data_IF_546744569055
#
_entry.id   IF_546744569055
#
_cell.length_a   1.000
_cell.length_b   1.000
_cell.length_c   1.000
_cell.angle_alpha   90.00
_cell.angle_beta   90.00
_cell.angle_gamma   90.00
#
_symmetry.space_group_name_H-M   'P 1'
#
loop_
_entity.id
_entity.type
_entity.pdbx_description
1 polymer ?
#
# COMPACT_ATOMS: atom_id res chain seq x y z
N UNK A 1 59.49 -5.98 -86.21
CA UNK A 1 58.29 -4.54 -85.09
C UNK A 1 58.00 -5.52 -84.59
N UNK A 2 57.67 -4.94 -83.09
CA UNK A 2 56.94 -6.11 -81.75
C UNK A 2 56.15 -5.21 -81.59
N UNK A 3 54.53 -5.72 -81.61
CA UNK A 3 53.34 -4.79 -80.96
C UNK A 3 52.88 -5.15 -79.67
N UNK A 4 54.10 -4.82 -78.56
CA UNK A 4 53.36 -5.13 -76.70
C UNK A 4 52.04 -3.87 -76.94
N UNK A 5 51.02 -5.18 -76.12
CA UNK A 5 50.14 -5.17 -75.67
C UNK A 5 50.06 -5.07 -74.45
N UNK A 6 49.42 -3.85 -73.81
CA UNK A 6 49.01 -3.64 -72.32
C UNK A 6 48.14 -4.15 -71.75
N UNK A 7 48.46 -4.89 -70.84
CA UNK A 7 47.40 -5.71 -70.18
C UNK A 7 46.84 -4.25 -69.16
N UNK A 8 45.39 -3.83 -69.09
CA UNK A 8 44.60 -3.70 -68.43
C UNK A 8 44.69 -4.18 -67.33
N UNK A 9 44.83 -3.67 -65.50
CA UNK A 9 44.62 -4.71 -64.79
C UNK A 9 43.08 -4.11 -64.01
N UNK A 10 42.23 -4.99 -64.22
CA UNK A 10 40.74 -4.05 -63.38
C UNK A 10 40.82 -4.39 -62.14
N UNK A 11 40.97 -3.63 -61.25
CA UNK A 11 40.78 -3.91 -60.01
C UNK A 11 39.23 -4.64 -59.24
N UNK A 12 39.38 -5.11 -58.76
CA UNK A 12 38.28 -5.49 -58.00
C UNK A 12 36.73 -4.71 -57.24
N UNK A 13 35.98 -4.43 -57.22
CA UNK A 13 35.00 -3.43 -56.38
C UNK A 13 34.70 -4.60 -55.29
N UNK A 14 34.95 -3.63 -54.17
CA UNK A 14 34.42 -3.97 -52.53
C UNK A 14 33.03 -4.40 -52.91
N UNK A 15 32.51 -5.26 -52.39
CA UNK A 15 31.37 -6.24 -52.38
C UNK A 15 30.80 -5.24 -51.14
N UNK A 16 29.25 -4.45 -51.04
CA UNK A 16 28.69 -3.80 -50.19
C UNK A 16 28.45 -5.05 -49.09
N UNK A 17 28.32 -4.54 -47.86
CA UNK A 17 27.95 -5.29 -46.73
C UNK A 17 26.42 -5.65 -46.80
N UNK A 18 25.89 -7.02 -47.06
CA UNK A 18 25.02 -7.51 -46.63
C UNK A 18 24.06 -7.20 -45.72
N UNK A 19 23.45 -6.21 -45.47
CA UNK A 19 22.39 -5.58 -44.43
C UNK A 19 21.35 -7.18 -43.76
N UNK A 20 22.12 -8.44 -43.22
CA UNK A 20 21.48 -9.22 -43.23
C UNK A 20 20.37 -8.55 -41.40
N UNK A 21 19.15 -8.30 -41.62
CA UNK A 21 17.79 -8.08 -41.01
C UNK A 21 17.93 -9.43 -39.95
N UNK A 22 18.26 -9.16 -38.85
CA UNK A 22 18.04 -9.99 -37.58
C UNK A 22 16.26 -10.17 -37.42
N UNK A 23 15.92 -10.79 -38.21
CA UNK A 23 14.87 -11.28 -38.19
C UNK A 23 14.28 -12.00 -36.46
N UNK A 24 13.92 -11.47 -35.42
CA UNK A 24 13.53 -12.29 -34.39
C UNK A 24 12.39 -13.17 -34.81
N UNK A 25 12.91 -14.65 -34.03
CA UNK A 25 11.78 -15.60 -34.11
C UNK A 25 10.74 -14.81 -33.72
N UNK A 26 9.43 -15.00 -34.38
CA UNK A 26 8.44 -14.94 -34.32
C UNK A 26 7.68 -15.35 -33.09
N UNK A 27 8.10 -16.26 -32.63
CA UNK A 27 7.76 -16.62 -31.09
C UNK A 27 8.62 -16.21 -29.86
N UNK A 28 10.20 -15.68 -30.01
CA UNK A 28 10.31 -14.52 -29.09
C UNK A 28 9.68 -13.23 -28.75
N UNK A 29 8.99 -12.60 -29.70
CA UNK A 29 8.31 -12.18 -29.99
C UNK A 29 6.86 -12.38 -29.06
N UNK A 30 6.37 -13.42 -29.34
CA UNK A 30 5.21 -13.59 -28.61
C UNK A 30 4.95 -14.04 -27.12
N UNK A 31 6.03 -14.36 -26.35
CA UNK A 31 6.87 -14.62 -25.15
C UNK A 31 7.21 -13.47 -24.68
N UNK A 32 7.84 -12.43 -25.27
CA UNK A 32 7.78 -11.32 -24.80
C UNK A 32 6.34 -9.93 -24.35
N UNK A 33 5.44 -10.30 -25.01
CA UNK A 33 3.79 -10.09 -25.37
C UNK A 33 3.16 -10.49 -23.93
N UNK A 34 3.23 -12.15 -24.20
CA UNK A 34 2.58 -12.68 -23.02
C UNK A 34 3.44 -12.59 -21.72
N UNK A 35 4.67 -12.37 -21.48
CA UNK A 35 5.11 -11.58 -20.11
C UNK A 35 4.64 -10.38 -19.96
N UNK A 36 4.67 -9.64 -21.05
CA UNK A 36 4.28 -8.02 -20.83
C UNK A 36 2.92 -8.01 -20.13
N UNK A 37 1.91 -8.95 -20.76
CA UNK A 37 0.49 -9.07 -20.58
C UNK A 37 0.46 -9.08 -18.99
N UNK A 38 0.83 -10.16 -18.51
CA UNK A 38 1.02 -10.81 -17.21
C UNK A 38 1.31 -9.82 -16.12
N UNK A 39 2.46 -8.84 -16.55
CA UNK A 39 3.09 -7.84 -15.57
C UNK A 39 1.97 -6.65 -15.45
N UNK A 40 1.71 -6.34 -16.93
CA UNK A 40 0.53 -5.33 -16.27
C UNK A 40 -0.81 -5.75 -15.97
N UNK A 41 -1.14 -7.17 -15.78
CA UNK A 41 -2.34 -7.52 -15.22
C UNK A 41 -2.17 -7.63 -14.04
N UNK A 42 -1.61 -7.89 -13.32
CA UNK A 42 -0.53 -7.70 -11.97
C UNK A 42 -0.45 -6.48 -11.79
N UNK A 43 -0.07 -5.83 -12.28
CA UNK A 43 0.11 -3.98 -11.87
C UNK A 43 -1.36 -3.56 -11.91
N UNK A 44 -1.77 -4.26 -12.68
CA UNK A 44 -3.58 -3.58 -12.45
C UNK A 44 -4.40 -3.99 -11.73
N UNK A 45 -4.03 -5.38 -11.04
CA UNK A 45 -4.71 -6.05 -10.18
C UNK A 45 -4.57 -5.30 -8.64
N UNK A 46 -3.22 -5.04 -8.33
CA UNK A 46 -2.39 -4.58 -7.11
C UNK A 46 -3.17 -3.18 -7.16
N UNK A 47 -3.24 -2.38 -7.97
CA UNK A 47 -3.61 -1.10 -7.99
C UNK A 47 -5.32 -0.94 -7.73
N UNK A 48 -5.94 -2.37 -8.24
CA UNK A 48 -7.60 -2.07 -7.82
C UNK A 48 -7.78 -2.57 -6.36
N UNK A 49 -6.58 -3.41 -5.44
CA UNK A 49 -6.71 -3.80 -4.34
C UNK A 49 -6.50 -2.52 -3.27
N UNK A 50 -5.23 -1.94 -4.01
CA UNK A 50 -5.05 -0.73 -2.71
C UNK A 50 -5.62 0.16 -2.79
N UNK A 51 -6.58 0.95 -4.12
CA UNK A 51 -7.77 2.06 -4.36
C UNK A 51 -8.79 1.46 -3.06
N UNK A 52 -9.16 -0.14 -3.17
CA UNK A 52 -10.27 -0.65 -2.39
C UNK A 52 -9.86 -0.41 -0.80
N UNK A 53 -8.70 -0.63 -0.47
CA UNK A 53 -8.36 -0.83 1.03
C UNK A 53 -8.13 0.54 1.92
N UNK A 54 -8.04 1.57 0.66
CA UNK A 54 -7.91 3.05 0.88
C UNK A 54 -9.05 3.67 1.25
N UNK A 55 -10.07 3.32 0.25
CA UNK A 55 -11.63 3.66 0.11
C UNK A 55 -12.41 2.84 1.85
N UNK A 56 -11.65 1.86 2.66
CA UNK A 56 -12.14 1.02 3.12
C UNK A 56 -11.58 1.70 4.77
N UNK A 57 -10.41 2.07 4.83
CA UNK A 57 -9.57 2.69 5.69
C UNK A 57 -10.52 4.30 5.44
N UNK A 58 -10.56 4.80 4.70
CA UNK A 58 -11.33 6.14 5.11
C UNK A 58 -12.60 6.17 5.80
N UNK A 59 -13.26 5.04 5.67
CA UNK A 59 -14.06 5.15 6.77
C UNK A 59 -14.50 4.99 8.29
N UNK A 60 -13.22 5.01 8.60
CA UNK A 60 -12.23 5.20 10.01
C UNK A 60 -12.40 7.04 10.30
N UNK A 61 -12.63 7.38 9.26
CA UNK A 61 -12.35 8.85 9.88
C UNK A 61 -13.60 9.52 10.77
N UNK A 62 -13.17 10.41 11.44
CA UNK A 62 -14.11 10.72 12.70
C UNK A 62 -14.15 11.14 13.87
N UNK A 63 -14.61 11.21 14.84
CA UNK A 63 -14.16 10.80 16.45
C UNK A 63 -15.45 9.78 16.62
N UNK A 64 -14.88 9.24 17.55
CA UNK A 64 -15.06 7.78 18.37
C UNK A 64 -15.13 7.86 19.94
N UNK A 65 -15.96 7.55 20.50
CA UNK A 65 -16.28 8.11 21.69
C UNK A 65 -16.59 6.74 22.09
N UNK A 66 -15.64 5.94 23.35
CA UNK A 66 -15.62 4.65 24.53
C UNK A 66 -17.20 4.88 25.02
N UNK A 67 -17.61 3.87 25.38
CA UNK A 67 -19.04 3.44 25.46
C UNK A 67 -19.26 3.51 27.11
N UNK A 68 -17.98 3.40 27.67
CA UNK A 68 -18.06 3.43 29.69
C UNK A 68 -17.33 4.55 29.87
N UNK A 69 -16.91 5.94 29.39
CA UNK A 69 -16.62 7.24 29.41
C UNK A 69 -16.44 7.86 28.33
N UNK A 70 -15.84 9.25 28.73
CA UNK A 70 -15.42 10.58 28.21
C UNK A 70 -14.38 9.84 27.20
N UNK A 71 -13.79 9.09 26.81
CA UNK A 71 -12.99 8.85 26.24
C UNK A 71 -12.98 8.97 24.61
N UNK A 72 -12.31 9.32 23.89
CA UNK A 72 -12.90 10.06 22.58
C UNK A 72 -11.27 9.39 21.95
N UNK A 73 -11.50 9.00 20.48
CA UNK A 73 -10.93 8.73 19.28
C UNK A 73 -10.81 9.50 18.83
N UNK A 74 -9.84 10.66 17.52
CA UNK A 74 -9.72 11.24 16.77
C UNK A 74 -9.20 11.15 15.40
N UNK A 75 -9.76 9.81 15.09
CA UNK A 75 -8.99 9.89 13.74
C UNK A 75 -9.45 10.63 12.34
N UNK A 76 -8.11 11.92 12.05
CA UNK A 76 -8.83 12.94 11.37
C UNK A 76 -8.20 12.39 10.09
N UNK A 77 -7.22 11.71 9.82
CA UNK A 77 -6.87 11.34 8.14
C UNK A 77 -6.48 9.63 7.85
N UNK A 78 -5.89 9.20 7.31
CA UNK A 78 -5.50 7.69 6.99
C UNK A 78 -4.56 7.65 5.47
N UNK A 79 -3.65 7.56 5.93
CA UNK A 79 -2.31 7.50 4.69
C UNK A 79 -2.64 5.76 3.98
N UNK A 80 -2.31 6.01 2.58
CA UNK A 80 -2.03 5.02 1.79
C UNK A 80 -1.01 4.21 3.15
N UNK A 81 -1.39 3.17 3.19
CA UNK A 81 0.14 1.65 3.91
C UNK A 81 -0.97 1.98 4.73
N UNK A 82 -2.13 2.69 5.70
CA UNK A 82 -2.55 2.24 6.88
C UNK A 82 -2.07 3.53 7.99
N UNK A 83 -1.16 4.34 7.85
CA UNK A 83 -0.80 5.03 9.01
C UNK A 83 -1.97 5.91 9.35
N UNK A 84 -2.03 6.13 10.93
CA UNK A 84 -3.20 7.02 10.64
C UNK A 84 -3.12 8.18 11.73
N UNK A 85 -3.49 9.41 11.02
CA UNK A 85 -3.36 10.95 12.03
C UNK A 85 -4.91 10.59 13.18
N UNK A 86 -4.14 10.24 14.39
CA UNK A 86 -5.29 10.34 15.23
C UNK A 86 -4.71 11.37 16.32
N UNK A 87 -5.65 11.38 17.26
CA UNK A 87 -5.53 12.22 18.57
C UNK A 87 -6.71 11.00 19.94
N UNK A 88 -6.34 11.51 20.68
CA UNK A 88 -6.83 10.26 21.89
C UNK A 88 -7.27 11.45 23.42
N UNK A 89 -8.73 11.77 23.85
CA UNK A 89 -8.68 12.66 24.39
C UNK A 89 -9.70 11.77 26.14
N UNK A 90 -8.93 11.86 27.69
CA UNK A 90 -9.71 11.16 28.68
C UNK A 90 -9.76 12.48 29.97
N UNK A 91 -10.50 13.61 29.58
CA UNK A 91 -10.92 14.17 29.08
C UNK A 91 -9.40 14.92 28.37
N UNK A 92 -8.42 14.92 28.84
CA UNK A 92 -7.57 16.15 28.24
C UNK A 92 -7.03 15.21 26.70
N UNK A 93 -5.96 16.10 26.14
CA UNK A 93 -5.57 15.46 24.98
C UNK A 93 -4.28 14.24 25.53
N UNK A 94 -4.00 13.02 24.90
CA UNK A 94 -2.93 12.13 25.70
C UNK A 94 -2.27 12.13 24.47
N UNK A 95 -0.68 12.00 24.60
CA UNK A 95 0.01 11.71 23.32
C UNK A 95 -0.01 10.27 22.71
N UNK A 96 -0.48 10.07 21.45
CA UNK A 96 -0.39 9.38 20.52
C UNK A 96 0.79 8.51 20.19
N UNK A 97 1.50 7.99 20.40
CA UNK A 97 2.75 7.67 19.74
C UNK A 97 2.73 6.53 18.57
N UNK A 98 1.62 5.92 18.14
CA UNK A 98 1.61 5.00 16.85
C UNK A 98 -0.15 4.95 16.96
N UNK A 99 -0.53 5.40 15.33
CA UNK A 99 -1.95 4.86 15.23
C UNK A 99 -1.98 4.28 13.56
N UNK A 100 -2.36 3.09 13.62
CA UNK A 100 -2.51 2.38 12.52
C UNK A 100 -3.78 1.73 11.94
N UNK A 101 -4.20 1.53 10.62
CA UNK A 101 -5.04 0.71 10.42
C UNK A 101 -4.21 -0.63 9.56
N UNK A 102 -4.62 -1.58 9.39
CA UNK A 102 -4.58 -2.82 8.90
C UNK A 102 -5.80 -3.89 8.41
N UNK A 103 -5.11 -4.45 7.61
CA UNK A 103 -6.94 -5.71 6.73
C UNK A 103 -5.94 -7.10 7.06
N UNK A 104 -7.12 -7.61 7.61
CA UNK A 104 -6.67 -9.25 7.80
C UNK A 104 -8.18 -9.46 7.31
N UNK A 105 -7.77 -10.29 5.81
CA UNK A 105 -9.16 -10.69 4.51
C UNK A 105 -9.78 -9.16 4.65
N UNK A 106 -11.45 -9.59 5.09
CA UNK A 106 -12.55 -8.31 4.83
C UNK A 106 -12.27 -7.39 6.21
N UNK A 107 -12.09 -7.89 7.34
CA UNK A 107 -11.64 -7.24 8.58
C UNK A 107 -10.59 -5.78 8.74
N UNK A 108 -11.11 -5.13 8.70
CA UNK A 108 -10.16 -3.93 9.24
C UNK A 108 -9.94 -3.55 10.36
N UNK A 109 -8.43 -3.88 11.15
CA UNK A 109 -7.88 -3.52 12.37
C UNK A 109 -7.61 -2.31 12.37
N UNK A 110 -7.68 -1.15 13.67
CA UNK A 110 -7.48 -0.03 14.10
C UNK A 110 -6.10 -0.48 15.64
N UNK A 111 -4.84 -0.05 15.25
CA UNK A 111 -4.17 -0.30 16.38
C UNK A 111 -3.68 1.13 16.68
N UNK A 112 -3.49 1.66 18.23
CA UNK A 112 -3.28 2.88 18.71
C UNK A 112 -2.42 2.58 20.58
N UNK A 113 -1.16 3.22 19.79
CA UNK A 113 -0.32 3.33 21.41
C UNK A 113 -0.16 4.58 21.80
N UNK A 114 -0.57 4.36 23.39
CA UNK A 114 -0.59 5.74 23.99
C UNK A 114 0.46 5.85 24.56
N UNK A 115 1.64 6.72 24.71
CA UNK A 115 2.38 7.15 25.46
C UNK A 115 2.49 8.54 25.96
N UNK A 116 2.03 8.51 27.50
CA UNK A 116 2.21 9.68 28.04
C UNK A 116 2.31 9.66 29.72
N UNK A 117 2.53 10.66 30.61
CA UNK A 117 2.31 10.18 31.74
C UNK A 117 1.77 9.19 32.32
N UNK A 118 0.46 8.99 32.36
CA UNK A 118 -0.29 7.91 32.75
C UNK A 118 -0.66 6.50 31.97
N UNK A 119 0.58 6.79 31.04
CA UNK A 119 0.30 5.79 29.27
C UNK A 119 1.03 5.19 29.03
N UNK A 120 2.27 4.46 29.85
CA UNK A 120 3.62 4.16 29.36
C UNK A 120 3.98 3.26 28.48
N UNK A 121 2.83 2.93 27.07
CA UNK A 121 2.64 2.27 26.54
C UNK A 121 1.35 1.30 26.39
N UNK A 122 0.19 1.66 27.41
CA UNK A 122 -0.96 1.40 26.79
C UNK A 122 -1.37 1.42 25.06
N UNK A 123 -2.61 0.25 24.84
CA UNK A 123 -2.70 0.25 23.52
C UNK A 123 -4.54 -0.40 23.26
N UNK A 124 -4.78 -0.21 22.53
CA UNK A 124 -6.17 0.02 21.55
C UNK A 124 -5.78 -1.09 20.38
N UNK A 125 -6.34 -2.70 20.87
CA UNK A 125 -6.43 -3.24 19.42
C UNK A 125 -8.02 -3.09 18.99
N UNK A 126 -8.37 -3.03 18.07
CA UNK A 126 -9.57 -2.61 17.65
C UNK A 126 -10.11 -3.37 16.07
N UNK A 127 -11.38 -3.74 15.84
CA UNK A 127 -11.76 -4.47 14.68
C UNK A 127 -12.94 -3.05 14.33
N UNK A 128 -12.96 -2.86 13.46
CA UNK A 128 -14.12 -2.10 12.64
C UNK A 128 -15.20 -2.62 12.55
N UNK A 129 -16.68 -2.93 12.61
CA UNK A 129 -17.66 -3.02 12.41
C UNK A 129 -18.66 -2.06 11.18
N UNK A 130 -18.05 -1.92 9.96
CA UNK A 130 -19.29 -1.33 9.07
C UNK A 130 -20.98 -1.28 9.45
N UNK A 131 -21.36 -2.34 9.78
CA UNK A 131 -22.43 -2.23 10.17
C UNK A 131 -23.32 -1.56 10.77
N UNK A 132 -22.77 -1.64 12.07
CA UNK A 132 -22.74 -1.06 13.65
C UNK A 132 -22.25 -0.02 13.45
N UNK A 133 -21.29 0.50 12.74
CA UNK A 133 -20.50 1.85 13.11
C UNK A 133 -19.72 1.85 13.88
N UNK A 134 -18.94 0.81 14.50
CA UNK A 134 -18.72 0.68 15.93
C UNK A 134 -17.01 0.02 15.65
N UNK A 135 -15.96 0.33 16.10
CA UNK A 135 -15.23 0.19 16.88
C UNK A 135 -14.82 -0.93 18.01
N UNK A 136 -14.83 -2.20 17.88
CA UNK A 136 -14.78 -3.20 19.02
C UNK A 136 -13.38 -3.85 19.01
N UNK A 137 -12.57 -3.94 20.52
CA UNK A 137 -11.87 -4.81 20.54
C UNK A 137 -11.05 -4.47 22.16
N UNK A 138 -10.21 -4.83 22.48
CA UNK A 138 -9.50 -4.56 23.54
C UNK A 138 -8.58 -3.41 23.82
N UNK A 139 -8.25 -2.93 25.18
CA UNK A 139 -7.65 -1.35 25.96
C UNK A 139 -6.40 -2.72 26.80
N UNK A 140 -5.52 -2.62 26.38
CA UNK A 140 -4.69 -2.73 27.72
C UNK A 140 -3.71 -1.91 28.15
N UNK A 141 -3.82 -1.35 29.48
CA UNK A 141 -3.72 -0.73 30.16
C UNK A 141 -2.32 -1.36 31.01
N UNK A 142 -1.22 -0.54 30.85
CA UNK A 142 0.19 -0.37 30.90
C UNK A 142 0.81 -0.66 32.25
N UNK A 143 -0.03 0.70 32.77
CA UNK A 143 0.21 0.41 34.27
C UNK A 143 -0.09 -0.52 35.39
N UNK A 144 -1.48 -1.12 35.12
CA UNK A 144 -1.85 -2.27 36.03
C UNK A 144 -1.64 -3.38 35.13
N UNK A 145 -1.45 -3.27 34.20
CA UNK A 145 -1.15 -5.03 32.82
C UNK A 145 -2.29 -5.39 32.98
N UNK A 146 -3.51 -4.84 32.93
CA UNK A 146 -4.79 -5.28 32.83
C UNK A 146 -5.40 -5.36 31.57
N UNK A 147 -6.45 -5.97 30.75
CA UNK A 147 -6.89 -5.89 29.54
C UNK A 147 -8.48 -5.82 29.33
N UNK A 148 -8.90 -4.81 28.68
CA UNK A 148 -10.43 -4.43 29.06
C UNK A 148 -10.94 -4.68 27.94
N UNK A 149 -12.45 -5.50 27.71
CA UNK A 149 -12.86 -5.32 26.57
C UNK A 149 -13.74 -4.11 26.54
N UNK A 150 -13.63 -3.72 25.21
CA UNK A 150 -14.13 -2.10 24.70
C UNK A 150 -14.53 -1.88 23.81
N UNK A 151 -15.70 -0.79 23.68
CA UNK A 151 -15.89 -0.63 21.98
C UNK A 151 -16.23 0.81 21.91
N UNK A 152 -16.23 1.52 20.60
CA UNK A 152 -16.44 2.75 20.53
C UNK A 152 -17.34 2.83 19.20
N UNK A 153 -18.32 3.61 19.61
CA UNK A 153 -19.24 4.40 18.88
C UNK A 153 -19.03 5.70 18.14
N UNK A 154 -19.35 5.85 16.99
CA UNK A 154 -18.94 7.09 16.09
C UNK A 154 -19.88 8.56 16.62
N UNK A 155 -19.29 9.43 16.73
CA UNK A 155 -20.03 10.96 17.58
C UNK A 155 -20.28 11.39 16.54
N UNK A 156 -21.91 11.46 16.03
CA UNK A 156 -22.40 12.08 14.87
C UNK A 156 -21.96 13.51 15.38
N UNK A 157 -21.70 14.61 14.18
CA UNK A 157 -21.34 15.64 13.96
C UNK A 157 -22.75 16.57 14.52
#
# INVERSE_FOLDING_TARGET
MSKSRKRTHRKPNPAAPSAAGRRLPLLAARVVLAVAALAAGGYWWNQARQGDTLTQFQTLQGRWQRNDGGYVIDIRSVEPGGKLTASYFNPRPINVAKAEASRDGETVKVFIELRDVNYPGSTYTLTFDPAGDRLSGTYFQAIERVTYDVYFTRLKP
#
